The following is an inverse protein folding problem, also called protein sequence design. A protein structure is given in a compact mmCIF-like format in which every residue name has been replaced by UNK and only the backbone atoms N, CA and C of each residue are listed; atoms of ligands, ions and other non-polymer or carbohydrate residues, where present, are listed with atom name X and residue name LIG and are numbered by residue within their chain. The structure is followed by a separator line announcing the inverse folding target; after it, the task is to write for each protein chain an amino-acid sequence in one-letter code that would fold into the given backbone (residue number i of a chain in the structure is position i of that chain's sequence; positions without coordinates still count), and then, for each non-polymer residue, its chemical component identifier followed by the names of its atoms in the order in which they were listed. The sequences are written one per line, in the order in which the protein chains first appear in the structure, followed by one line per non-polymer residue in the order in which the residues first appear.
data_IF_210108156262
#
_entry.id   IF_210108156262
#
_cell.length_a   1.000
_cell.length_b   1.000
_cell.length_c   1.000
_cell.angle_alpha   90.00
_cell.angle_beta   90.00
_cell.angle_gamma   90.00
#
_symmetry.space_group_name_H-M   'P 1'
#
loop_
_entity.id
_entity.type
_entity.pdbx_description
1 polymer ?
#
# COMPACT_ATOMS: atom_id res chain seq x y z
N UNK A 1 -7.60 -16.08 25.00
CA UNK A 1 -7.40 -15.22 24.87
C UNK A 1 -6.42 -14.93 23.06
N UNK A 2 -6.91 -13.80 22.44
CA UNK A 2 -7.30 -13.21 20.83
C UNK A 2 -5.80 -13.23 20.46
N UNK A 3 -5.03 -14.38 20.19
CA UNK A 3 -3.85 -13.98 19.46
C UNK A 3 -3.63 -13.46 18.30
N UNK A 4 -4.75 -13.97 17.09
CA UNK A 4 -5.10 -13.38 16.25
C UNK A 4 -5.48 -12.05 16.59
N UNK A 5 -6.17 -11.23 17.37
CA UNK A 5 -6.07 -9.21 17.55
C UNK A 5 -4.38 -9.34 17.69
N UNK A 6 -3.45 -9.21 18.64
CA UNK A 6 -2.20 -8.93 18.62
C UNK A 6 -1.24 -8.93 17.39
N UNK A 7 -1.53 -10.14 16.89
CA UNK A 7 -1.06 -10.12 15.49
C UNK A 7 -1.12 -8.90 14.38
N UNK A 8 -2.70 -9.21 14.23
CA UNK A 8 -3.06 -7.61 13.90
C UNK A 8 -3.14 -6.42 14.46
N UNK A 9 -2.67 -6.23 15.73
CA UNK A 9 -2.17 -5.21 16.16
C UNK A 9 -1.12 -4.40 15.92
N UNK A 10 0.54 -5.44 16.35
CA UNK A 10 1.52 -5.46 16.13
C UNK A 10 1.67 -5.25 14.27
N UNK A 11 1.06 -5.95 13.18
CA UNK A 11 1.27 -5.51 12.12
C UNK A 11 0.40 -3.97 11.80
N UNK A 12 -0.44 -2.94 12.30
CA UNK A 12 -0.92 -1.77 12.17
C UNK A 12 0.07 -1.07 12.72
N UNK A 13 0.72 -1.13 14.05
CA UNK A 13 1.63 -0.30 14.61
C UNK A 13 2.85 -0.46 13.69
N UNK A 14 3.54 -1.34 13.46
CA UNK A 14 4.43 -1.41 12.64
C UNK A 14 4.24 -0.80 10.96
N UNK A 15 3.11 -0.81 9.95
CA UNK A 15 2.73 0.07 9.30
C UNK A 15 2.79 1.55 9.82
N UNK A 16 2.36 1.94 11.10
CA UNK A 16 2.30 3.29 11.36
C UNK A 16 3.30 3.67 11.80
N UNK A 17 4.27 3.24 12.35
CA UNK A 17 6.13 3.56 12.66
C UNK A 17 6.39 3.58 11.03
N UNK A 18 6.56 2.72 10.35
CA UNK A 18 7.08 3.02 9.21
C UNK A 18 6.58 4.33 8.18
N UNK A 19 5.24 4.64 8.36
CA UNK A 19 4.87 6.07 7.54
C UNK A 19 5.22 7.02 8.34
N UNK A 20 5.19 7.08 9.57
CA UNK A 20 5.57 7.77 10.51
C UNK A 20 7.17 8.30 9.79
N UNK A 21 8.40 7.31 10.05
CA UNK A 21 9.12 7.21 9.22
C UNK A 21 9.73 7.78 7.89
N UNK A 22 8.66 7.35 7.16
CA UNK A 22 8.80 8.08 5.82
C UNK A 22 8.44 10.11 6.20
N UNK A 23 7.79 10.02 6.82
CA UNK A 23 6.95 11.19 6.96
C UNK A 23 8.72 12.29 7.37
N UNK A 24 8.90 12.29 8.64
CA UNK A 24 9.67 12.62 9.35
C UNK A 24 11.18 12.90 8.16
N UNK A 25 11.38 11.62 7.66
CA UNK A 25 12.85 11.69 6.53
C UNK A 25 12.32 12.49 5.28
N UNK A 26 10.91 12.52 5.26
CA UNK A 26 11.00 13.76 3.72
C UNK A 26 11.15 14.79 4.77
N UNK A 27 10.62 15.12 5.62
CA UNK A 27 10.56 16.28 6.57
C UNK A 27 11.55 17.30 6.10
N UNK A 28 12.90 16.66 6.92
CA UNK A 28 14.20 16.95 7.30
C UNK A 28 15.04 16.71 5.49
N UNK A 29 14.21 16.33 4.92
CA UNK A 29 15.05 16.15 3.32
C UNK A 29 14.43 17.75 2.41
N UNK A 30 13.14 18.25 2.82
CA UNK A 30 12.42 19.58 2.29
C UNK A 30 12.68 20.55 2.54
N UNK A 31 13.00 20.58 4.09
CA UNK A 31 12.98 21.91 5.22
C UNK A 31 14.74 21.48 5.75
N UNK A 32 15.34 22.44 5.72
CA UNK A 32 16.14 22.85 6.49
C UNK A 32 16.08 22.98 8.46
N UNK A 33 16.20 21.92 8.54
CA UNK A 33 15.78 21.82 10.35
C UNK A 33 16.89 22.09 10.97
N UNK A 34 17.01 22.23 12.25
CA UNK A 34 18.06 22.42 13.19
C UNK A 34 18.79 20.66 13.63
N UNK A 35 20.16 21.39 13.38
CA UNK A 35 20.76 20.15 13.45
C UNK A 35 20.44 19.07 15.49
N UNK A 36 19.97 19.33 16.03
CA UNK A 36 18.88 18.80 17.03
C UNK A 36 17.94 17.90 16.71
N UNK A 37 17.00 18.30 16.17
CA UNK A 37 16.07 17.68 15.27
C UNK A 37 16.24 16.96 14.13
N UNK A 38 17.21 17.14 13.25
CA UNK A 38 17.48 15.62 12.60
C UNK A 38 18.39 14.98 13.44
N UNK A 39 19.44 15.13 14.51
CA UNK A 39 19.50 13.87 15.26
C UNK A 39 18.65 13.24 15.84
N UNK A 40 17.94 14.01 16.22
CA UNK A 40 16.54 13.00 17.08
C UNK A 40 15.83 12.01 16.09
N UNK A 41 15.48 12.67 15.02
CA UNK A 41 15.11 12.00 13.68
C UNK A 41 15.79 10.98 13.09
N UNK A 42 16.94 10.93 13.36
CA UNK A 42 17.84 9.96 12.70
C UNK A 42 17.97 9.23 14.07
N UNK A 43 17.81 9.08 15.22
CA UNK A 43 17.82 8.31 16.17
C UNK A 43 16.63 7.80 16.36
N UNK A 44 15.91 8.06 16.27
CA UNK A 44 14.04 7.61 16.16
C UNK A 44 14.30 6.50 14.92
N UNK A 45 15.33 6.91 13.64
CA UNK A 45 15.18 6.03 12.42
C UNK A 45 16.06 4.69 12.74
N UNK A 46 16.76 5.02 13.52
CA UNK A 46 18.01 4.19 13.84
C UNK A 46 16.99 3.07 14.88
N UNK A 47 16.43 3.50 15.61
CA UNK A 47 15.54 2.21 16.72
C UNK A 47 14.34 1.61 16.09
N UNK A 48 13.41 2.37 15.24
CA UNK A 48 12.83 1.72 13.83
C UNK A 48 13.34 0.45 12.79
N UNK A 49 14.16 0.92 12.65
CA UNK A 49 15.71 0.01 11.98
C UNK A 49 15.71 -1.56 12.78
N UNK A 50 16.07 -1.15 13.84
CA UNK A 50 16.18 -2.75 15.11
C UNK A 50 15.22 -2.94 14.98
N UNK A 51 14.05 -2.53 15.48
CA UNK A 51 12.96 -3.15 15.53
C UNK A 51 12.58 -4.27 14.19
N UNK A 52 12.41 -3.53 13.10
CA UNK A 52 12.02 -3.74 11.77
C UNK A 52 13.33 -5.24 11.30
N UNK A 53 14.28 -5.23 11.88
CA UNK A 53 15.43 -6.18 11.56
C UNK A 53 15.08 -6.91 12.99
N UNK A 54 14.57 -7.07 13.76
CA UNK A 54 14.03 -8.45 14.76
C UNK A 54 13.37 -9.18 14.11
N UNK A 55 12.15 -8.29 13.57
CA UNK A 55 11.40 -8.88 12.90
C UNK A 55 11.29 -9.79 11.82
N UNK A 56 12.05 -9.14 10.82
CA UNK A 56 12.99 -9.66 9.51
C UNK A 56 13.41 -11.10 10.16
N UNK A 57 14.35 -10.95 11.26
CA UNK A 57 15.19 -12.16 11.55
C UNK A 57 14.39 -13.44 12.32
N UNK A 58 13.20 -12.81 12.77
CA UNK A 58 12.29 -13.94 13.11
C UNK A 58 11.77 -14.48 12.06
N UNK A 59 11.10 -13.76 10.83
CA UNK A 59 10.50 -14.35 10.15
C UNK A 59 11.78 -15.50 9.26
N UNK A 60 13.10 -14.72 8.75
CA UNK A 60 14.04 -15.71 8.19
C UNK A 60 14.27 -16.78 8.82
N UNK A 61 14.02 -16.87 10.28
CA UNK A 61 14.28 -18.08 11.39
C UNK A 61 13.39 -19.21 10.80
N UNK A 62 12.16 -18.62 10.72
CA UNK A 62 10.82 -19.44 10.31
C UNK A 62 10.21 -19.72 9.23
N UNK A 63 11.62 -19.29 8.27
CA UNK A 63 10.88 -19.94 6.57
C UNK A 63 11.71 -20.84 6.36
N UNK A 64 11.45 -22.14 5.84
CA UNK A 64 11.98 -23.63 5.12
C UNK A 64 12.54 -23.13 4.31
N UNK A 65 13.22 -22.33 3.44
CA UNK A 65 13.84 -22.12 2.35
C UNK A 65 14.60 -20.56 2.69
N UNK A 66 15.63 -20.57 3.56
CA UNK A 66 16.04 -19.21 4.20
C UNK A 66 16.64 -18.31 3.11
N UNK A 67 17.30 -19.11 1.51
CA UNK A 67 18.00 -18.38 0.48
C UNK A 67 17.11 -17.91 -0.30
N UNK A 68 15.78 -18.88 -0.76
CA UNK A 68 14.82 -18.08 -1.29
C UNK A 68 13.68 -16.98 -0.91
N UNK A 69 13.65 -16.95 0.62
CA UNK A 69 13.05 -15.90 1.40
C UNK A 69 13.99 -14.48 1.12
N UNK A 70 15.75 -14.72 1.63
CA UNK A 70 16.36 -13.62 1.31
C UNK A 70 16.40 -12.98 -0.26
N UNK A 71 16.44 -13.99 -0.99
CA UNK A 71 15.82 -13.24 -2.53
C UNK A 71 14.90 -12.51 -2.75
N UNK A 72 13.62 -12.84 -2.18
CA UNK A 72 12.59 -12.14 -2.09
C UNK A 72 12.53 -11.17 -1.53
N UNK A 73 12.90 -11.12 -0.16
CA UNK A 73 12.83 -10.12 0.63
C UNK A 73 14.36 -9.13 0.65
N UNK A 74 15.23 -9.10 -0.27
CA UNK A 74 16.82 -8.68 -0.54
C UNK A 74 16.44 -6.80 -0.03
N UNK A 75 15.43 -6.38 -0.51
CA UNK A 75 15.51 -4.99 0.00
C UNK A 75 14.99 -4.39 0.29
N UNK A 76 14.06 -5.43 1.77
CA UNK A 76 13.94 -5.22 3.27
C UNK A 76 15.34 -5.26 4.24
N UNK A 77 16.54 -5.91 3.64
CA UNK A 77 17.83 -6.28 4.18
C UNK A 77 18.35 -4.99 3.59
N UNK A 78 18.59 -3.86 2.98
CA UNK A 78 19.10 -2.47 2.69
C UNK A 78 18.13 -2.40 2.90
N UNK A 79 17.66 -2.25 3.42
CA UNK A 79 16.02 -1.17 4.51
C UNK A 79 16.49 -1.01 5.39
N UNK A 80 17.24 -2.34 6.01
CA UNK A 80 17.74 -2.16 7.48
C UNK A 80 19.36 -1.44 7.88
N UNK A 81 19.63 -1.52 6.62
CA UNK A 81 21.38 -0.59 6.82
C UNK A 81 20.74 1.21 7.29
N UNK A 82 21.20 1.06 8.58
CA UNK A 82 21.29 2.37 9.21
C UNK A 82 21.71 3.82 8.87
N UNK A 83 21.58 4.51 8.10
CA UNK A 83 21.81 5.44 7.09
C UNK A 83 23.45 6.22 8.14
N UNK A 84 23.38 6.37 9.06
CA UNK A 84 23.94 6.93 10.42
C UNK A 84 25.54 5.98 9.95
N UNK A 85 25.23 4.77 9.56
CA UNK A 85 26.93 4.13 9.57
C UNK A 85 27.67 4.19 8.45
N UNK A 86 27.16 5.10 7.57
CA UNK A 86 27.76 5.37 6.11
C UNK A 86 28.01 6.92 6.56
N UNK A 87 28.02 7.55 7.39
CA UNK A 87 27.97 9.36 7.65
C UNK A 87 29.29 9.95 7.10
N UNK A 88 30.07 8.82 6.94
CA UNK A 88 31.38 9.49 6.54
C UNK A 88 31.40 9.78 4.71
N UNK A 89 30.13 8.91 4.23
CA UNK A 89 30.39 9.07 2.88
C UNK A 89 29.16 9.74 2.14
N UNK A 90 29.89 10.49 0.91
CA UNK A 90 28.77 11.43 0.27
C UNK A 90 27.47 10.84 -0.76
N UNK A 91 28.03 9.40 -0.27
CA UNK A 91 26.36 9.02 -1.16
C UNK A 91 25.10 8.52 0.28
N UNK A 92 25.22 9.35 1.08
CA UNK A 92 24.41 9.16 2.66
C UNK A 92 22.28 9.35 2.00
N UNK A 93 22.83 10.04 0.81
CA UNK A 93 21.44 10.80 0.41
C UNK A 93 21.21 9.86 -0.44
N UNK A 94 21.91 9.26 -1.49
CA UNK A 94 21.03 7.77 -1.98
C UNK A 94 20.75 7.09 -1.25
N UNK A 95 21.32 6.30 -0.33
CA UNK A 95 21.17 5.89 1.12
C UNK A 95 19.17 6.20 1.68
N UNK A 96 19.26 7.34 1.61
CA UNK A 96 18.06 7.19 2.22
C UNK A 96 16.87 7.49 1.04
N UNK A 97 17.38 7.31 -0.24
CA UNK A 97 16.60 7.41 -1.07
C UNK A 97 16.25 5.65 -1.60
N UNK A 98 16.94 5.06 -1.47
CA UNK A 98 16.51 3.39 -1.78
C UNK A 98 16.20 3.30 -0.59
N UNK A 99 15.95 3.61 0.66
CA UNK A 99 15.67 3.18 1.89
C UNK A 99 13.85 3.35 2.07
N UNK A 100 14.09 4.89 1.30
CA UNK A 100 12.31 5.13 0.87
C UNK A 100 11.72 4.14 0.04
N UNK A 101 12.64 3.99 -0.77
CA UNK A 101 11.96 2.82 -1.97
C UNK A 101 11.77 1.63 -1.73
N UNK A 102 12.63 1.32 -0.70
CA UNK A 102 12.13 -0.50 -0.07
C UNK A 102 10.86 -0.16 1.02
N UNK A 103 11.14 0.91 1.90
CA UNK A 103 10.23 0.61 2.58
C UNK A 103 8.46 1.51 1.80
N UNK A 104 8.59 2.20 0.87
CA UNK A 104 7.27 2.44 0.23
C UNK A 104 6.90 0.92 -0.79
N UNK A 105 7.78 0.00 -1.24
CA UNK A 105 7.57 -1.34 -1.90
C UNK A 105 7.31 -2.00 -1.08
N UNK A 106 7.29 -1.99 -0.02
CA UNK A 106 6.86 -3.03 1.36
C UNK A 106 5.68 -2.70 1.63
N UNK A 107 5.77 -0.84 1.87
CA UNK A 107 4.26 -0.70 2.17
C UNK A 107 3.00 -0.99 1.35
N UNK A 108 3.64 -0.55 -0.25
CA UNK A 108 2.70 -0.84 -1.63
C UNK A 108 2.22 -2.49 -1.24
N UNK A 109 3.38 -3.41 -1.36
CA UNK A 109 2.82 -4.64 -0.66
C UNK A 109 1.70 -5.14 0.76
N UNK A 110 1.97 -4.67 1.33
CA UNK A 110 1.42 -4.75 2.48
C UNK A 110 0.16 -3.88 2.28
N UNK A 111 0.17 -2.53 2.24
CA UNK A 111 -0.96 -2.04 1.69
C UNK A 111 -2.02 -2.42 0.68
N UNK A 112 -1.25 -3.10 -0.38
CA UNK A 112 -2.22 -3.91 -1.39
C UNK A 112 -2.66 -5.10 -0.87
N UNK A 113 -1.90 -5.81 -0.18
CA UNK A 113 -2.66 -7.32 0.84
C UNK A 113 -3.60 -6.64 1.86
N UNK A 114 -3.40 -5.68 2.58
CA UNK A 114 -4.57 -5.40 3.16
C UNK A 114 -5.81 -4.89 2.54
N UNK A 115 -5.68 -4.55 1.38
CA UNK A 115 -6.86 -3.84 0.83
C UNK A 115 -7.44 -5.27 0.19
N UNK A 116 -6.56 -5.81 -0.42
CA UNK A 116 -7.12 -7.20 -1.34
C UNK A 116 -7.91 -7.91 0.18
N UNK A 117 -7.37 -7.75 1.46
CA UNK A 117 -7.70 -8.89 2.51
C UNK A 117 -9.02 -7.93 3.30
N UNK A 118 -8.76 -6.58 3.53
CA UNK A 118 -10.21 -5.79 3.97
C UNK A 118 -11.46 -5.61 3.11
N UNK A 119 -12.09 -6.83 2.93
CA UNK A 119 -13.73 -6.68 2.14
C UNK A 119 -13.15 -6.08 0.25
N UNK A 120 -12.46 -5.73 0.29
CA UNK A 120 -12.84 -4.93 -1.48
C UNK A 120 -12.62 -5.83 -2.62
N UNK A 121 -12.74 -7.10 -2.43
CA UNK A 121 -12.95 -8.21 -3.44
C UNK A 121 -14.36 -8.42 -2.86
N UNK A 122 -14.93 -8.42 -1.98
CA UNK A 122 -16.30 -7.91 -1.61
C UNK A 122 -17.36 -6.50 -2.08
N UNK A 123 -16.23 -5.45 -1.44
CA UNK A 123 -16.54 -4.29 -2.00
C UNK A 123 -16.93 -3.82 -3.98
N UNK A 124 -15.55 -4.07 -4.45
CA UNK A 124 -15.54 -4.56 -6.07
C UNK A 124 -16.94 -5.34 -6.42
N UNK A 125 -16.90 -6.21 -5.60
CA UNK A 125 -17.73 -7.74 -6.18
C UNK A 125 -19.38 -6.84 -5.94
N UNK A 126 -19.63 -6.24 -4.74
CA UNK A 126 -20.89 -5.50 -4.57
C UNK A 126 -21.52 -4.41 -5.91
N UNK A 127 -20.52 -3.72 -5.57
CA UNK A 127 -20.62 -2.27 -6.59
C UNK A 127 -20.64 -3.17 -8.65
N UNK A 128 -19.60 -4.27 -8.65
CA UNK A 128 -20.13 -4.98 -9.86
C UNK A 128 -21.26 -5.41 -9.81
N UNK A 129 -22.20 -6.11 -9.28
CA UNK A 129 -23.59 -6.44 -9.53
C UNK A 129 -24.42 -5.40 -9.30
N UNK A 130 -24.21 -4.00 -8.33
CA UNK A 130 -24.82 -3.41 -8.47
C UNK A 130 -25.44 -2.66 -9.52
N UNK A 131 -23.86 -2.37 -10.64
CA UNK A 131 -23.67 -1.69 -11.33
C UNK A 131 -24.59 -2.57 -12.66
N UNK A 132 -24.48 -4.11 -13.01
CA UNK A 132 -25.34 -5.10 -13.92
C UNK A 132 -26.64 -4.93 -13.36
N UNK A 133 -27.07 -4.51 -11.95
CA UNK A 133 -28.39 -4.70 -12.13
C UNK A 133 -29.38 -3.62 -11.91
N UNK A 134 -28.35 -2.20 -12.17
CA UNK A 134 -28.77 -0.94 -12.82
C UNK A 134 -29.31 -1.01 -14.02
N UNK A 135 -28.19 -1.66 -14.24
CA UNK A 135 -28.37 -1.26 -16.14
C UNK A 135 -29.68 -2.54 -16.71
N UNK A 136 -29.70 -3.40 -15.94
CA UNK A 136 -31.29 -4.43 -16.26
C UNK A 136 -32.26 -3.72 -16.49
N UNK A 137 -32.06 -3.44 -14.99
CA UNK A 137 -33.19 -2.41 -14.72
C UNK A 137 -33.91 -1.40 -15.38
N UNK A 138 -32.89 -0.68 -15.81
CA UNK A 138 -32.63 0.62 -16.53
C UNK A 138 -33.04 0.40 -18.27
N UNK A 139 -33.03 -1.21 -18.71
CA UNK A 139 -32.99 -1.06 -19.99
C UNK A 139 -34.75 -1.80 -20.30
N UNK A 140 -34.93 -2.89 -18.89
CA UNK A 140 -36.57 -2.86 -18.65
C UNK A 140 -37.36 -2.00 -18.56
N UNK A 141 -37.25 -0.74 -17.97
CA UNK A 141 -38.00 0.26 -17.68
C UNK A 141 -37.81 1.45 -19.49
N UNK A 142 -36.85 1.22 -20.36
CA UNK A 142 -36.76 1.90 -21.23
C UNK A 142 -37.50 0.65 -22.49
N UNK A 143 -37.83 -0.36 -22.56
CA UNK A 143 -38.14 -1.70 -22.94
C UNK A 143 -39.80 -1.03 -23.25
N UNK A 144 -40.26 -0.67 -21.66
CA UNK A 144 -41.58 -0.46 -21.90
C UNK A 144 -42.52 1.40 -22.12
N UNK A 145 -41.07 1.78 -22.37
CA UNK A 145 -41.33 3.42 -23.05
C UNK A 145 -41.67 3.69 -24.68
N UNK A 146 -40.40 2.82 -24.92
CA UNK A 146 -39.93 2.64 -26.48
C UNK A 146 -40.87 1.83 -27.65
N UNK A 147 -42.27 1.82 -27.56
CA UNK A 147 -42.58 1.21 -28.65
C UNK A 147 -43.14 1.76 -29.73
N UNK A 148 -42.37 2.82 -29.94
CA UNK A 148 -42.85 3.72 -30.99
C UNK A 148 -40.92 3.65 -31.89
N UNK A 149 -40.70 2.70 -32.90
CA UNK A 149 -39.47 2.88 -33.87
C UNK A 149 -40.18 2.40 -35.11
N UNK A 150 -41.71 2.54 -35.65
CA UNK A 150 -42.66 2.23 -36.94
C UNK A 150 -41.49 3.26 -37.77
N UNK A 151 -40.78 2.58 -38.45
CA UNK A 151 -40.31 3.37 -39.62
C UNK A 151 -40.25 4.85 -40.72
N UNK A 152 -40.00 5.51 -41.21
CA UNK A 152 -39.94 6.73 -41.82
C UNK A 152 -40.67 6.88 -42.85
N UNK A 153 -41.18 5.79 -43.69
CA UNK A 153 -41.95 5.62 -44.95
C UNK A 153 -43.21 5.34 -44.94
N UNK A 154 -43.90 5.93 -44.55
CA UNK A 154 -45.46 5.84 -44.51
C UNK A 154 -45.94 6.58 -45.56
N UNK A 155 -46.44 6.52 -46.59
CA UNK A 155 -47.40 7.96 -47.50
C UNK A 155 -48.25 8.41 -46.52
N UNK A 156 -48.93 9.36 -46.12
CA UNK A 156 -49.90 10.21 -46.09
C UNK A 156 -50.82 10.40 -47.09
N UNK A 157 -52.12 9.01 -46.89
CA UNK A 157 -53.06 9.35 -47.55
C UNK A 157 -53.84 7.84 -47.76
N UNK A 158 -55.08 8.01 -47.42
CA UNK A 158 -56.37 7.30 -47.68
C UNK A 158 -57.75 8.08 -47.18
N UNK A 159 -57.71 8.77 -47.48
CA UNK A 159 -59.20 9.39 -47.84
C UNK A 159 -59.84 8.55 -49.36
#
# INVERSE_FOLDING_TARGET
MDYWKLIRAKEIALLFLIILDIVLLSYISFYPSNPLTVNAINQFDLVLCIILFIEFSVNLKRAEDRKKFLLENWLDIIAFLPVDFFRAFRFIRIIRVVKVIALFRKYLKKFFTFLVDTHLDQAVGTLLIALVAGTMFFYMMESGVNSSSMDPWTPSGTV
#
